data_IF_682521624282
#
_entry.id   IF_682521624282
#
_cell.length_a   1.000
_cell.length_b   1.000
_cell.length_c   1.000
_cell.angle_alpha   90.00
_cell.angle_beta   90.00
_cell.angle_gamma   90.00
#
_symmetry.space_group_name_H-M   'P 1'
#
loop_
_entity.id
_entity.type
_entity.pdbx_description
1 polymer ?
#
# COMPACT_ATOMS: atom_id res chain seq x y z
N UNK A 1 -13.48 -5.25 12.81
CA UNK A 1 -12.86 -6.60 12.55
C UNK A 1 -12.05 -6.65 13.99
N UNK A 2 -12.30 -7.22 14.71
CA UNK A 2 -11.44 -7.79 15.74
C UNK A 2 -10.04 -8.50 15.20
N UNK A 3 -8.81 -7.77 15.28
CA UNK A 3 -7.26 -8.25 15.30
C UNK A 3 -7.10 -9.26 16.21
N UNK A 4 -7.67 -9.49 17.40
CA UNK A 4 -7.36 -10.09 18.44
C UNK A 4 -8.04 -11.39 18.03
N UNK A 5 -9.31 -11.61 17.69
CA UNK A 5 -9.97 -12.67 17.27
C UNK A 5 -9.45 -12.87 16.17
N UNK A 6 -9.19 -12.64 15.37
CA UNK A 6 -8.70 -12.93 13.79
C UNK A 6 -7.64 -13.24 13.86
N UNK A 7 -6.28 -13.25 14.91
CA UNK A 7 -5.12 -13.54 15.10
C UNK A 7 -4.96 -15.24 16.41
N UNK A 8 -6.45 -15.39 17.08
CA UNK A 8 -6.85 -16.16 17.32
C UNK A 8 -6.69 -17.26 16.66
N UNK A 9 -7.94 -17.27 15.15
CA UNK A 9 -8.62 -18.05 14.56
C UNK A 9 -7.34 -18.48 13.71
N UNK A 10 -6.01 -17.43 13.38
CA UNK A 10 -4.91 -17.60 12.39
C UNK A 10 -4.07 -18.83 13.23
N UNK A 11 -3.91 -18.87 14.74
CA UNK A 11 -3.04 -19.79 15.03
C UNK A 11 -4.10 -21.15 14.75
N UNK A 12 -5.35 -21.76 14.02
CA UNK A 12 -6.06 -22.99 14.13
C UNK A 12 -6.16 -23.14 12.77
N UNK A 13 -5.82 -21.59 12.03
CA UNK A 13 -5.92 -22.04 10.40
C UNK A 13 -5.30 -20.87 9.69
N UNK A 14 -3.88 -20.80 9.03
CA UNK A 14 -3.19 -20.00 8.35
C UNK A 14 -3.74 -19.18 7.48
N UNK A 15 -5.41 -19.51 6.78
CA UNK A 15 -5.19 -18.90 5.52
C UNK A 15 -7.16 -19.04 5.99
N UNK A 16 -7.26 -17.93 7.23
CA UNK A 16 -8.90 -17.68 7.83
C UNK A 16 -10.13 -16.95 6.50
N UNK A 17 -8.56 -16.44 5.22
CA UNK A 17 -9.51 -15.30 4.28
C UNK A 17 -8.75 -16.12 3.26
N UNK A 18 -8.77 -16.77 2.69
CA UNK A 18 -7.83 -17.64 1.81
C UNK A 18 -6.60 -16.74 1.31
N UNK A 19 -5.88 -15.89 1.88
CA UNK A 19 -4.98 -15.42 1.68
C UNK A 19 -3.98 -14.87 2.45
N UNK A 20 -4.86 -14.86 3.60
CA UNK A 20 -3.59 -14.10 5.01
C UNK A 20 -3.54 -12.47 5.25
N UNK A 21 -3.04 -11.91 6.26
CA UNK A 21 -2.78 -10.52 6.59
C UNK A 21 -2.33 -10.15 5.30
N UNK A 22 -2.75 -9.05 5.50
CA UNK A 22 -2.18 -7.75 4.62
C UNK A 22 -1.79 -6.35 5.82
N UNK A 23 -0.27 -5.94 5.60
CA UNK A 23 -0.15 -4.32 5.92
C UNK A 23 -0.58 -3.39 4.92
N UNK A 24 -1.56 -2.54 5.85
CA UNK A 24 -2.44 -1.49 4.74
C UNK A 24 -1.09 -0.80 4.58
N UNK A 25 -0.65 0.11 3.59
CA UNK A 25 0.33 1.06 3.16
C UNK A 25 0.11 2.45 3.85
N UNK A 26 -1.78 2.59 4.06
CA UNK A 26 -2.39 3.63 5.06
C UNK A 26 -1.80 3.93 5.88
N UNK A 27 -1.18 3.09 6.78
CA UNK A 27 -0.74 2.89 7.76
C UNK A 27 0.96 3.36 7.76
N UNK A 28 1.48 4.62 8.55
CA UNK A 28 2.86 5.18 8.31
C UNK A 28 3.39 4.25 8.65
N UNK A 29 4.23 3.85 9.80
CA UNK A 29 5.22 2.13 9.96
C UNK A 29 4.66 1.61 9.41
N UNK A 30 3.73 1.08 8.46
CA UNK A 30 4.00 0.46 7.74
C UNK A 30 4.53 0.68 6.59
N UNK A 31 4.57 1.88 5.61
CA UNK A 31 5.29 1.96 4.71
C UNK A 31 6.78 2.06 4.85
N UNK A 32 7.26 2.77 6.43
CA UNK A 32 8.96 2.80 6.60
C UNK A 32 9.48 1.14 6.65
N UNK A 33 8.65 0.71 7.49
CA UNK A 33 9.13 -0.76 7.61
C UNK A 33 9.50 -2.07 6.37
N UNK A 34 8.60 -1.75 5.26
CA UNK A 34 8.79 -2.10 4.01
C UNK A 34 10.20 -1.52 2.92
N UNK A 35 9.83 -0.05 3.50
CA UNK A 35 10.81 0.52 2.97
C UNK A 35 12.45 0.02 3.31
N UNK A 36 12.17 -0.49 5.33
CA UNK A 36 13.92 -0.83 5.78
C UNK A 36 13.49 -1.96 5.07
N UNK A 37 13.15 -2.52 4.98
CA UNK A 37 12.94 -4.46 4.36
C UNK A 37 13.74 -4.49 2.92
N UNK A 38 13.27 -3.37 2.08
CA UNK A 38 13.68 -2.75 0.98
C UNK A 38 15.30 -2.33 0.63
N UNK A 39 15.55 -1.62 1.38
CA UNK A 39 16.91 -0.82 1.96
C UNK A 39 17.87 -1.97 2.33
N UNK A 40 17.20 -2.75 3.18
CA UNK A 40 18.31 -3.94 3.76
C UNK A 40 18.60 -4.74 3.03
N UNK A 41 18.06 -5.06 2.02
CA UNK A 41 17.96 -6.11 1.15
C UNK A 41 18.85 -5.48 -0.72
N UNK A 42 18.57 -4.58 -1.09
CA UNK A 42 19.43 -3.28 -1.74
C UNK A 42 20.96 -3.18 -1.52
N UNK A 43 21.29 -3.02 -0.12
CA UNK A 43 22.68 -2.61 0.43
C UNK A 43 23.25 -3.99 0.46
N UNK A 44 22.79 -4.99 1.15
CA UNK A 44 23.77 -6.46 1.60
C UNK A 44 23.43 -7.38 0.17
N UNK A 45 23.04 -7.31 -0.67
CA UNK A 45 22.75 -7.89 -2.10
C UNK A 45 22.84 -7.11 -3.13
N UNK A 46 23.44 -7.63 -4.29
CA UNK A 46 23.56 -7.63 -5.55
C UNK A 46 22.61 -7.53 -6.26
N UNK A 47 21.55 -7.53 -6.95
CA UNK A 47 19.95 -7.85 -7.46
C UNK A 47 19.73 -7.50 -8.55
N UNK A 48 19.84 -8.08 -10.00
CA UNK A 48 19.31 -8.03 -11.19
C UNK A 48 17.87 -7.76 -11.22
N UNK A 49 17.45 -7.88 -10.27
CA UNK A 49 15.66 -7.69 -10.18
C UNK A 49 14.93 -7.85 -9.09
N UNK A 50 13.86 -7.09 -8.55
CA UNK A 50 13.11 -7.19 -7.66
C UNK A 50 11.66 -7.37 -8.17
N UNK A 51 11.03 -8.35 -7.82
CA UNK A 51 9.63 -8.37 -8.46
C UNK A 51 9.14 -8.36 -6.84
N UNK A 52 7.58 -7.24 -6.95
CA UNK A 52 6.85 -7.02 -6.23
C UNK A 52 5.59 -7.78 -6.49
N UNK A 53 5.29 -8.80 -5.56
CA UNK A 53 4.32 -9.87 -5.24
C UNK A 53 3.27 -9.25 -4.54
N UNK A 54 1.89 -9.29 -4.56
CA UNK A 54 0.91 -8.92 -4.08
C UNK A 54 0.74 -7.03 -3.51
N UNK A 55 1.54 -6.43 -3.91
CA UNK A 55 1.41 -5.26 -3.95
C UNK A 55 -0.15 -4.49 -4.56
N UNK A 56 -1.31 -4.97 -2.98
CA UNK A 56 -2.37 -4.83 -3.43
C UNK A 56 -3.37 -4.85 -1.90
N UNK A 57 -4.23 -4.17 -2.14
CA UNK A 57 -5.19 -4.83 -0.81
C UNK A 57 -5.74 -5.71 -1.46
N UNK A 58 -6.21 -7.19 -0.23
CA UNK A 58 -6.61 -7.99 -0.39
C UNK A 58 -7.96 -8.04 -1.13
N UNK A 59 -8.89 -7.49 -0.69
CA UNK A 59 -10.40 -7.08 -1.58
C UNK A 59 -11.14 -5.36 -1.17
N UNK A 60 -11.90 -5.42 -1.80
CA UNK A 60 -13.04 -4.37 -1.70
C UNK A 60 -13.50 -3.84 0.08
N UNK A 61 -13.46 -3.07 0.71
CA UNK A 61 -13.65 -2.94 1.89
C UNK A 61 -12.31 -3.00 2.88
N UNK A 62 -11.43 -3.91 2.66
CA UNK A 62 -10.25 -4.03 3.40
C UNK A 62 -9.39 -2.47 3.22
N UNK A 63 -8.44 -2.68 4.45
CA UNK A 63 -7.43 -1.58 4.28
C UNK A 63 -7.90 -0.68 5.47
N UNK A 64 -8.86 -0.87 6.19
CA UNK A 64 -10.05 0.52 6.93
C UNK A 64 -9.22 -0.04 8.52
N UNK A 65 -8.15 0.71 8.76
CA UNK A 65 -7.18 0.56 9.64
C UNK A 65 -7.52 2.16 10.33
N UNK A 66 -7.59 2.63 11.73
CA UNK A 66 -8.16 3.27 12.98
C UNK A 66 -7.20 4.27 12.32
N UNK A 67 -5.61 3.97 12.16
CA UNK A 67 -4.59 5.24 12.28
C UNK A 67 -4.99 6.07 10.53
N UNK A 68 -4.70 4.74 9.28
CA UNK A 68 -4.87 5.04 8.60
C UNK A 68 -6.04 5.98 8.10
N UNK A 69 -7.07 6.08 8.84
CA UNK A 69 -8.51 6.74 8.81
C UNK A 69 -8.10 8.06 9.04
N UNK A 70 -7.39 7.88 10.69
CA UNK A 70 -7.53 9.49 10.86
C UNK A 70 -6.33 10.03 10.40
N UNK A 71 -5.53 9.90 10.13
CA UNK A 71 -4.63 10.12 8.56
C UNK A 71 -5.01 10.68 7.30
N UNK A 72 -5.93 10.30 6.85
CA UNK A 72 -6.65 10.99 5.65
C UNK A 72 -8.14 11.54 6.27
N UNK A 73 -8.56 11.50 7.68
CA UNK A 73 -9.33 12.55 8.12
C UNK A 73 -8.35 13.87 7.94
N UNK A 74 -7.59 14.04 9.00
CA UNK A 74 -6.68 14.95 9.08
C UNK A 74 -6.09 15.78 7.27
N UNK A 75 -5.79 14.77 6.46
CA UNK A 75 -5.43 15.13 5.20
C UNK A 75 -6.68 15.97 3.97
N UNK A 76 -7.91 15.36 4.84
CA UNK A 76 -8.91 15.90 3.98
C UNK A 76 -9.82 17.05 4.74
N UNK A 77 -9.36 17.38 5.96
CA UNK A 77 -10.09 18.27 6.93
C UNK A 77 -9.01 19.63 6.51
N UNK A 78 -7.96 19.28 5.87
CA UNK A 78 -7.28 20.62 5.50
C UNK A 78 -6.23 21.11 6.34
N UNK A 79 -5.30 22.12 6.48
CA UNK A 79 -4.55 22.44 7.73
C UNK A 79 -5.04 23.97 8.10
N UNK A 80 -5.50 23.93 9.81
CA UNK A 80 -6.11 25.18 9.88
C UNK A 80 -5.50 26.66 9.30
N UNK A 81 -6.05 27.41 8.56
CA UNK A 81 -5.38 28.52 7.84
C UNK A 81 -5.16 28.41 6.28
N UNK A 82 -5.03 27.15 5.67
CA UNK A 82 -5.64 26.74 4.36
C UNK A 82 -6.92 26.75 4.02
N UNK A 83 -7.27 27.45 2.79
CA UNK A 83 -8.68 27.05 2.26
C UNK A 83 -8.78 25.69 2.13
N UNK A 84 -9.95 25.26 2.74
CA UNK A 84 -10.34 23.80 2.90
C UNK A 84 -10.48 23.20 1.45
N UNK A 85 -9.78 22.10 0.86
CA UNK A 85 -10.25 21.66 -0.33
C UNK A 85 -11.49 21.61 -0.69
N UNK A 86 -12.24 22.24 -1.96
CA UNK A 86 -13.59 22.63 -2.13
C UNK A 86 -14.49 21.12 -2.37
N UNK A 87 -15.05 20.77 -1.46
CA UNK A 87 -15.48 19.32 -1.12
C UNK A 87 -16.44 18.53 -2.78
N UNK A 88 -15.99 19.41 -3.98
CA UNK A 88 -15.80 18.97 -4.87
C UNK A 88 -14.95 17.75 -5.16
N UNK A 89 -13.47 18.27 -4.74
CA UNK A 89 -12.51 17.89 -4.86
C UNK A 89 -11.45 16.94 -3.48
N UNK A 90 -12.11 16.85 -2.68
CA UNK A 90 -11.60 15.92 -1.85
C UNK A 90 -11.75 14.68 -2.29
N UNK A 91 -10.43 13.89 -1.74
CA UNK A 91 -10.19 12.47 -2.52
C UNK A 91 -11.38 11.67 -1.62
N UNK A 92 -11.93 10.45 -2.52
CA UNK A 92 -12.30 9.25 -0.85
C UNK A 92 -11.58 8.69 -0.43
N UNK A 93 -11.51 8.22 0.43
CA UNK A 93 -11.10 7.21 1.31
C UNK A 93 -10.38 5.89 0.36
N UNK A 94 -10.95 5.21 -0.72
CA UNK A 94 -10.12 4.70 -1.54
C UNK A 94 -9.10 4.99 -3.00
N UNK A 95 -9.24 6.25 -2.87
CA UNK A 95 -8.32 7.52 -3.31
C UNK A 95 -7.32 7.34 -2.61
N UNK A 96 -7.55 7.66 -1.62
CA UNK A 96 -6.27 7.52 -0.74
C UNK A 96 -5.44 6.41 -0.21
N UNK A 97 -6.06 5.28 -0.63
CA UNK A 97 -6.06 4.00 -0.21
C UNK A 97 -5.33 3.46 -1.59
N UNK A 98 -5.29 4.09 -2.84
CA UNK A 98 -4.55 3.75 -3.87
C UNK A 98 -3.14 4.34 -4.41
N UNK A 99 -3.84 5.39 -3.71
CA UNK A 99 -2.16 6.78 -3.36
C UNK A 99 -1.35 6.17 -2.70
N UNK A 100 -1.34 5.70 -1.60
CA UNK A 100 -0.37 5.11 -0.80
C UNK A 100 0.44 3.68 -1.56
N UNK A 101 -0.51 2.86 -2.13
CA UNK A 101 0.12 1.99 -2.76
C UNK A 101 1.05 2.21 -3.87
N UNK A 102 0.61 3.54 -4.61
CA UNK A 102 1.12 4.43 -5.60
C UNK A 102 2.56 5.19 -4.88
N UNK A 103 2.52 5.36 -4.09
CA UNK A 103 3.37 6.37 -3.31
C UNK A 103 4.38 5.63 -2.69
N UNK A 104 3.87 4.46 -2.17
CA UNK A 104 4.99 3.50 -1.92
C UNK A 104 5.73 3.00 -2.77
N UNK A 105 5.01 2.29 -4.27
CA UNK A 105 5.78 1.60 -5.00
C UNK A 105 6.93 2.69 -5.83
N UNK A 106 6.54 4.28 -5.89
CA UNK A 106 7.60 4.93 -5.97
C UNK A 106 8.55 5.56 -5.36
N UNK A 107 8.51 5.23 -4.22
CA UNK A 107 9.54 5.40 -2.90
C UNK A 107 10.40 4.56 -2.83
N UNK A 108 10.09 3.81 -3.19
CA UNK A 108 10.87 1.91 -3.42
C UNK A 108 11.79 1.86 -4.76
N UNK A 109 10.68 2.33 -5.65
CA UNK A 109 11.26 2.14 -6.80
C UNK A 109 12.72 3.20 -6.84
N UNK A 110 12.50 4.14 -6.90
CA UNK A 110 13.09 5.35 -6.58
C UNK A 110 14.55 5.45 -5.62
N UNK A 111 14.39 4.22 -4.48
CA UNK A 111 15.22 3.81 -3.76
C UNK A 111 15.66 2.86 -4.15
N UNK A 112 15.55 1.99 -5.17
CA UNK A 112 16.35 0.65 -5.73
C UNK A 112 17.06 1.22 -6.48
N UNK A 113 16.29 1.92 -7.39
CA UNK A 113 17.34 2.75 -8.56
C UNK A 113 18.47 3.65 -8.45
N UNK A 114 18.33 3.75 -6.94
CA UNK A 114 19.56 4.82 -6.64
C UNK A 114 20.87 3.85 -6.01
N UNK A 115 20.49 3.12 -5.21
CA UNK A 115 21.61 1.70 -4.63
C UNK A 115 21.70 0.77 -5.98
N UNK A 116 20.68 0.27 -6.74
CA UNK A 116 21.42 -0.57 -7.99
C UNK A 116 20.52 -0.18 -9.57
N UNK A 117 21.29 0.87 -9.80
CA UNK A 117 20.66 1.86 -11.23
C UNK A 117 20.08 0.33 -12.26
N UNK A 118 20.57 -0.45 -12.01
CA UNK A 118 20.40 -1.75 -13.55
C UNK A 118 19.51 -2.81 -13.03
N UNK A 119 19.05 -2.45 -11.53
CA UNK A 119 17.90 -3.92 -10.96
C UNK A 119 16.82 -3.33 -11.76
N UNK A 120 16.38 -4.85 -12.42
CA UNK A 120 14.85 -4.27 -12.83
C UNK A 120 13.87 -4.22 -11.88
N UNK A 121 12.50 -3.69 -11.80
CA UNK A 121 11.63 -3.73 -11.16
C UNK A 121 10.16 -4.06 -11.76
N UNK A 122 9.60 -5.12 -11.88
CA UNK A 122 8.48 -5.39 -11.56
C UNK A 122 8.04 -5.65 -9.78
N UNK A 123 6.11 -6.25 -10.70
CA UNK A 123 5.14 -5.71 -10.09
C UNK A 123 4.24 -7.09 -10.34
N UNK A 124 3.75 -8.09 -9.69
CA UNK A 124 2.37 -8.81 -10.29
C UNK A 124 1.19 -7.62 -9.81
N UNK A 125 0.39 -7.93 -11.23
CA UNK A 125 -1.06 -6.92 -11.11
C UNK A 125 -2.13 -7.72 -11.43
N UNK A 126 -3.37 -7.05 -11.18
CA UNK A 126 -4.47 -8.13 -11.55
C UNK A 126 -4.79 -7.72 -12.78
N UNK A 127 -5.23 -8.74 -14.05
CA UNK A 127 -5.22 -8.38 -15.77
C UNK A 127 -6.65 -7.37 -16.02
N UNK A 128 -7.44 -7.21 -15.04
CA UNK A 128 -8.39 -6.45 -15.26
C UNK A 128 -8.36 -5.20 -14.75
N UNK A 129 -7.85 -3.87 -15.60
CA UNK A 129 -7.86 -2.74 -14.33
C UNK A 129 -8.61 -1.92 -13.66
N UNK A 130 -10.75 -2.00 -14.44
CA UNK A 130 -11.29 -1.60 -13.42
C UNK A 130 -11.55 -2.57 -12.21
N UNK A 131 -11.19 -3.81 -12.44
CA UNK A 131 -10.82 -4.68 -10.78
C UNK A 131 -9.82 -4.38 -10.41
N UNK A 132 -8.25 -4.11 -10.81
CA UNK A 132 -7.88 -3.74 -10.03
C UNK A 132 -7.08 -2.52 -9.19
N UNK A 133 -7.67 -1.39 -10.15
CA UNK A 133 -7.86 0.09 -9.40
C UNK A 133 -9.28 -0.83 -8.64
N UNK A 134 -10.16 -0.45 -8.40
CA UNK A 134 -11.46 -0.48 -7.20
C UNK A 134 -11.80 -1.39 -6.47
N UNK A 135 -11.31 -2.73 -6.47
CA UNK A 135 -11.09 -4.17 -5.82
C UNK A 135 -9.82 -4.00 -5.28
N UNK A 136 -8.54 -3.76 -5.74
CA UNK A 136 -7.26 -4.36 -5.19
C UNK A 136 -6.25 -2.80 -5.44
N UNK A 137 -6.80 -2.00 -5.47
CA UNK A 137 -6.16 -0.77 -5.27
C UNK A 137 -5.05 -0.47 -5.95
N UNK A 138 -4.57 -1.19 -7.07
CA UNK A 138 -3.61 -1.60 -8.07
C UNK A 138 -4.40 -0.45 -9.10
N UNK A 139 -3.32 1.02 -9.50
CA UNK A 139 -3.50 1.75 -9.97
C UNK A 139 -1.99 1.84 -11.53
N UNK A 140 -1.78 0.74 -11.92
CA UNK A 140 -0.84 0.24 -13.27
C UNK A 140 -0.87 1.06 -14.72
N UNK A 141 -1.85 1.33 -15.04
CA UNK A 141 -2.00 2.63 -16.37
C UNK A 141 -1.97 3.60 -16.69
N UNK A 142 -1.62 4.17 -15.34
CA UNK A 142 -0.92 5.55 -15.16
C UNK A 142 0.42 5.43 -15.45
N UNK A 143 0.70 5.20 -16.76
CA UNK A 143 1.83 5.38 -17.11
C UNK A 143 2.32 7.20 -17.34
#
# INVERSE_FOLDING_TARGET
MDVGEVLKRKKKDRKINGEGFYLAPTHPEVDAHLQNIITETITNYNLDGIHFDYIRYHALGWGMNPTGLKFFLNYSIGMPGLPALEVKQKPSFDDYKRSAITKFYNKASMRIKAYQPECVISAAVKPNLFNARNTFGQEWDVG
#
